data_IF_759612699288
#
_entry.id   IF_759612699288
#
_cell.length_a   1.000
_cell.length_b   1.000
_cell.length_c   1.000
_cell.angle_alpha   90.00
_cell.angle_beta   90.00
_cell.angle_gamma   90.00
#
_symmetry.space_group_name_H-M   'P 1'
#
loop_
_entity.id
_entity.type
_entity.pdbx_description
1 polymer ?
#
# COMPACT_ATOMS: atom_id res chain seq x y z
N UNK A 1 6.81 18.16 -22.83
CA UNK A 1 5.90 17.54 -22.56
C UNK A 1 4.93 18.29 -21.42
N UNK A 2 3.69 18.78 -21.41
CA UNK A 2 3.47 19.96 -20.87
C UNK A 2 2.78 18.95 -19.75
N UNK A 3 2.72 19.32 -18.48
CA UNK A 3 2.28 18.71 -16.89
C UNK A 3 0.86 18.91 -17.51
N UNK A 4 0.27 17.29 -17.49
CA UNK A 4 -1.24 17.20 -17.06
C UNK A 4 -1.77 18.22 -16.01
N UNK A 5 -2.14 19.32 -16.00
CA UNK A 5 -2.96 20.27 -14.73
C UNK A 5 -4.30 19.16 -14.62
N UNK A 6 -3.79 18.85 -13.27
CA UNK A 6 -5.10 17.76 -12.40
C UNK A 6 -6.04 18.69 -12.12
N UNK A 7 -6.99 18.58 -12.57
CA UNK A 7 -8.12 19.16 -12.82
C UNK A 7 -9.21 18.21 -11.09
N UNK A 8 -9.28 19.25 -10.28
CA UNK A 8 -9.77 18.86 -9.11
C UNK A 8 -11.46 18.34 -9.57
N UNK A 9 -12.26 17.43 -8.86
CA UNK A 9 -13.43 16.81 -9.09
C UNK A 9 -14.10 17.68 -7.88
N UNK A 10 -15.37 17.36 -7.92
CA UNK A 10 -16.17 18.46 -6.83
C UNK A 10 -15.87 18.07 -5.05
N UNK A 11 -15.79 16.80 -4.86
CA UNK A 11 -15.46 16.14 -4.22
C UNK A 11 -14.35 16.44 -3.29
N UNK A 12 -12.80 16.58 -4.12
CA UNK A 12 -11.73 17.22 -3.67
C UNK A 12 -11.14 18.69 -3.66
N UNK A 13 -12.86 19.70 -4.50
CA UNK A 13 -12.87 20.75 -4.28
C UNK A 13 -13.66 21.17 -2.60
N UNK A 14 -14.39 20.48 -2.27
CA UNK A 14 -14.98 20.42 -0.97
C UNK A 14 -14.06 19.80 0.43
N UNK A 15 -13.49 18.94 0.41
CA UNK A 15 -12.33 18.80 0.62
C UNK A 15 -11.39 19.53 0.99
N UNK A 16 -10.60 20.36 0.15
CA UNK A 16 -10.21 21.08 0.24
C UNK A 16 -10.30 22.87 0.75
N UNK A 17 -11.88 23.14 0.26
CA UNK A 17 -12.18 24.40 1.06
C UNK A 17 -12.43 23.96 2.51
N UNK A 18 -12.82 23.13 3.13
CA UNK A 18 -12.75 22.59 4.83
C UNK A 18 -11.92 22.52 5.07
N UNK A 19 -10.41 22.58 4.31
CA UNK A 19 -8.86 22.47 5.16
C UNK A 19 -8.30 23.92 4.92
N UNK A 20 -8.86 24.59 4.03
CA UNK A 20 -8.25 25.89 3.85
C UNK A 20 -9.57 26.86 4.78
N UNK A 21 -10.48 26.42 5.13
CA UNK A 21 -11.11 27.33 6.30
C UNK A 21 -11.01 27.30 7.74
N UNK A 22 -9.76 26.43 8.08
CA UNK A 22 -9.47 26.20 9.41
C UNK A 22 -8.38 25.51 9.09
N UNK A 23 -7.13 25.69 8.22
CA UNK A 23 -5.86 25.48 8.41
C UNK A 23 -5.48 26.78 9.53
N UNK A 24 -4.03 26.01 10.04
CA UNK A 24 -3.35 27.31 10.96
C UNK A 24 -2.26 26.93 10.15
N UNK A 25 -2.19 28.08 8.91
CA UNK A 25 -0.63 28.34 8.30
C UNK A 25 0.12 29.48 8.52
N UNK A 26 1.09 29.35 8.39
CA UNK A 26 2.38 28.45 8.26
C UNK A 26 2.98 27.94 9.60
N UNK A 27 2.76 26.39 9.84
CA UNK A 27 3.56 25.61 11.26
C UNK A 27 4.71 25.13 10.85
N UNK A 28 6.15 26.19 11.10
CA UNK A 28 7.18 25.43 11.12
C UNK A 28 7.63 24.72 11.52
N UNK A 29 7.38 24.03 12.79
CA UNK A 29 8.01 22.72 12.79
C UNK A 29 6.92 21.40 12.17
N UNK A 30 5.41 21.31 11.79
CA UNK A 30 4.86 20.82 11.16
C UNK A 30 5.72 20.25 9.68
N UNK A 31 6.54 21.56 9.34
CA UNK A 31 6.80 21.03 8.17
C UNK A 31 8.46 20.74 8.06
N UNK A 32 9.10 20.74 9.97
CA UNK A 32 10.12 20.05 9.88
C UNK A 32 9.43 18.39 9.87
N UNK A 33 8.48 18.24 10.70
CA UNK A 33 8.23 16.66 10.80
C UNK A 33 7.90 15.88 10.25
N UNK A 34 6.77 16.78 8.50
CA UNK A 34 6.99 15.88 7.49
C UNK A 34 7.94 15.63 6.61
N UNK A 35 8.84 16.87 6.34
CA UNK A 35 10.28 16.50 6.08
C UNK A 35 11.23 15.33 6.74
N UNK A 36 11.16 15.25 7.94
CA UNK A 36 11.47 14.19 8.94
C UNK A 36 11.29 12.59 8.63
N UNK A 37 9.64 12.36 8.56
CA UNK A 37 9.17 11.22 7.94
C UNK A 37 8.84 11.06 6.42
N UNK A 38 8.90 11.40 5.98
CA UNK A 38 9.14 11.60 4.47
C UNK A 38 10.88 11.71 3.96
N UNK A 39 11.52 10.78 3.49
CA UNK A 39 12.73 10.40 3.15
C UNK A 39 12.25 11.14 1.55
N UNK A 40 11.08 10.54 0.82
CA UNK A 40 10.65 11.00 -0.67
C UNK A 40 10.82 12.44 -0.72
N UNK A 41 10.29 13.11 0.07
CA UNK A 41 10.28 14.64 -0.50
C UNK A 41 11.04 15.85 0.88
N UNK A 42 11.97 15.73 1.31
CA UNK A 42 12.93 16.49 1.55
C UNK A 42 12.46 18.07 1.78
N UNK A 43 11.73 18.35 0.49
CA UNK A 43 11.67 19.97 0.26
C UNK A 43 10.25 20.51 0.45
N UNK A 44 9.72 19.47 1.14
CA UNK A 44 8.07 19.89 1.65
C UNK A 44 7.83 20.65 2.22
N UNK A 45 7.02 21.24 2.00
CA UNK A 45 6.52 22.95 2.37
C UNK A 45 5.20 22.55 2.99
N UNK A 46 4.44 24.00 2.90
CA UNK A 46 3.02 23.99 3.37
C UNK A 46 2.13 23.97 2.18
N UNK A 47 2.53 23.40 1.17
CA UNK A 47 1.46 23.42 0.00
C UNK A 47 1.85 21.89 -0.07
N UNK A 48 2.95 21.30 0.38
CA UNK A 48 2.80 19.80 0.02
C UNK A 48 1.79 18.81 0.98
N UNK A 49 1.24 18.07 0.11
CA UNK A 49 0.28 16.71 0.79
C UNK A 49 0.74 16.27 1.43
N UNK A 50 1.48 16.01 2.10
CA UNK A 50 2.27 15.97 3.18
C UNK A 50 2.09 16.82 4.21
N UNK A 51 2.17 17.85 4.46
CA UNK A 51 1.84 19.37 5.21
C UNK A 51 0.05 19.34 5.29
N UNK A 52 -0.27 19.63 4.20
CA UNK A 52 -2.36 19.58 4.37
C UNK A 52 -2.85 17.95 4.73
N UNK A 53 -2.31 17.10 4.94
CA UNK A 53 -2.64 15.54 5.32
C UNK A 53 -2.51 15.90 7.06
N UNK A 54 -1.51 16.30 7.32
CA UNK A 54 -1.24 16.32 9.16
C UNK A 54 -1.68 17.74 9.55
N UNK A 55 -1.70 18.72 8.64
CA UNK A 55 -2.13 19.87 9.54
C UNK A 55 -2.63 19.97 10.91
N UNK A 56 -3.99 20.01 10.41
CA UNK A 56 -5.33 19.80 11.31
C UNK A 56 -5.09 18.90 12.10
N UNK A 57 -5.15 17.23 12.33
CA UNK A 57 -4.69 16.06 12.99
C UNK A 57 -3.59 16.49 14.04
N UNK A 58 -2.84 16.78 13.39
CA UNK A 58 -1.54 16.75 14.00
C UNK A 58 -1.60 18.49 15.27
N UNK A 59 -1.61 18.24 16.20
CA UNK A 59 -1.34 19.72 17.42
C UNK A 59 -0.20 19.73 17.58
N UNK A 60 0.50 20.87 18.11
CA UNK A 60 1.86 21.74 17.68
C UNK A 60 2.61 20.60 19.23
N UNK A 61 2.04 20.15 20.24
CA UNK A 61 2.62 19.13 21.33
C UNK A 61 2.67 18.11 21.13
N UNK A 62 1.74 17.64 20.02
CA UNK A 62 2.47 16.05 19.42
C UNK A 62 3.43 16.31 18.26
N UNK A 63 3.34 17.62 17.33
CA UNK A 63 4.61 17.84 16.62
C UNK A 63 5.96 17.57 17.31
N UNK A 64 6.18 18.58 18.16
CA UNK A 64 7.59 18.65 19.08
C UNK A 64 7.40 16.78 19.45
N UNK A 65 6.63 16.49 20.18
CA UNK A 65 7.02 14.96 21.21
C UNK A 65 7.31 14.43 19.61
N UNK A 66 7.07 14.05 17.87
CA UNK A 66 7.35 13.51 17.00
C UNK A 66 8.96 13.70 16.83
N UNK A 67 8.84 14.85 16.91
CA UNK A 67 10.12 15.85 16.32
C UNK A 67 11.40 15.36 16.96
N UNK A 68 11.30 14.76 18.17
CA UNK A 68 12.08 14.53 19.15
C UNK A 68 12.59 12.76 18.86
N UNK A 69 12.15 12.09 18.16
CA UNK A 69 12.13 10.98 17.93
C UNK A 69 13.01 10.55 16.47
N UNK A 70 13.74 9.63 16.44
CA UNK A 70 14.24 9.23 15.15
C UNK A 70 13.30 8.18 14.49
N UNK A 71 13.18 8.18 13.09
CA UNK A 71 12.21 7.56 12.23
C UNK A 71 12.58 6.00 12.25
N UNK A 72 11.89 5.10 12.54
CA UNK A 72 12.02 3.51 12.95
C UNK A 72 12.75 2.88 13.41
N UNK A 73 13.25 3.87 14.59
CA UNK A 73 14.05 3.75 16.03
C UNK A 73 13.19 3.19 17.19
N UNK A 74 13.01 1.23 17.29
CA UNK A 74 12.58 1.40 18.74
C UNK A 74 12.18 2.33 20.04
N UNK A 75 11.54 2.77 20.54
CA UNK A 75 11.65 3.04 21.67
C UNK A 75 10.39 2.78 23.08
N UNK A 76 11.21 2.78 24.21
CA UNK A 76 10.00 2.72 25.24
C UNK A 76 9.24 3.71 26.07
N UNK A 77 8.70 3.80 26.59
CA UNK A 77 7.70 4.53 27.16
C UNK A 77 8.63 5.69 28.19
N UNK A 78 9.55 4.50 29.03
CA UNK A 78 10.53 5.38 29.93
C UNK A 78 11.23 6.11 29.26
N UNK A 79 11.64 5.51 28.08
CA UNK A 79 13.08 6.39 27.47
C UNK A 79 12.52 7.53 26.70
N UNK A 80 11.12 7.30 25.94
CA UNK A 80 10.34 8.79 25.76
C UNK A 80 10.12 9.66 27.13
N UNK A 81 9.70 9.35 27.92
CA UNK A 81 9.60 10.02 29.07
C UNK A 81 10.69 10.78 29.54
N UNK A 82 12.16 10.28 29.53
CA UNK A 82 13.24 11.01 29.64
C UNK A 82 13.74 12.22 28.84
N UNK A 83 13.54 11.47 27.63
CA UNK A 83 13.76 12.31 26.39
C UNK A 83 12.81 13.62 26.25
N UNK A 84 11.42 13.24 26.92
CA UNK A 84 10.44 14.68 26.46
C UNK A 84 10.47 15.17 28.48
N UNK A 85 11.40 15.35 29.05
CA UNK A 85 11.06 15.40 30.33
C UNK A 85 9.98 15.99 30.63
N UNK A 86 8.86 14.04 30.83
CA UNK A 86 7.96 14.49 31.41
C UNK A 86 7.85 13.13 31.67
N UNK A 87 6.23 13.11 33.01
CA UNK A 87 6.31 11.60 34.00
C UNK A 87 5.87 10.83 32.42
N UNK A 88 6.12 9.47 32.81
CA UNK A 88 5.64 7.85 32.30
C UNK A 88 4.25 7.91 31.91
N UNK A 89 3.10 8.80 32.91
CA UNK A 89 1.78 8.66 32.66
C UNK A 89 1.50 9.84 31.58
N UNK A 90 2.01 10.43 31.68
CA UNK A 90 1.62 11.82 30.33
C UNK A 90 2.23 11.31 29.25
N UNK A 91 3.87 11.07 29.32
CA UNK A 91 3.97 10.19 27.85
C UNK A 91 3.12 9.05 27.40
N UNK A 92 2.98 8.16 28.13
CA UNK A 92 1.63 7.01 27.45
C UNK A 92 0.75 7.57 26.75
N UNK A 93 0.38 9.16 27.63
CA UNK A 93 -1.14 9.59 27.38
C UNK A 93 -0.57 10.07 25.45
N UNK A 94 0.82 10.84 25.46
CA UNK A 94 0.99 11.64 24.26
C UNK A 94 1.16 10.40 23.39
N UNK A 95 1.82 9.42 23.63
CA UNK A 95 2.02 7.97 22.90
C UNK A 95 0.65 7.71 22.06
N UNK A 96 -0.42 7.58 22.86
CA UNK A 96 -1.62 6.98 22.71
C UNK A 96 -2.51 8.08 21.27
N UNK A 97 -2.22 9.43 21.71
CA UNK A 97 -2.41 10.38 21.26
C UNK A 97 -2.06 10.34 19.60
N UNK A 98 -0.55 9.76 19.20
CA UNK A 98 -0.07 10.08 18.09
C UNK A 98 -0.15 8.68 17.28
N UNK A 99 -0.60 7.48 18.27
CA UNK A 99 -1.05 6.24 17.42
C UNK A 99 -2.48 6.56 17.03
N UNK A 100 -3.31 7.04 17.54
CA UNK A 100 -4.67 7.68 17.26
C UNK A 100 -4.55 8.24 15.72
N UNK A 101 -3.47 9.40 15.54
CA UNK A 101 -3.43 10.16 14.73
C UNK A 101 -2.78 9.19 13.41
N UNK A 102 -2.08 8.43 14.07
CA UNK A 102 -1.20 7.13 12.63
C UNK A 102 0.21 6.95 12.75
N UNK A 103 1.13 8.47 12.85
CA UNK A 103 2.28 8.61 12.92
C UNK A 103 3.88 7.58 13.92
N UNK A 104 2.55 6.95 14.80
CA UNK A 104 2.95 5.99 15.49
C UNK A 104 2.59 4.90 15.91
N UNK A 105 3.73 3.71 15.76
CA UNK A 105 3.03 2.21 16.33
C UNK A 105 3.68 1.54 17.51
N UNK A 106 2.56 1.38 18.12
CA UNK A 106 3.04 0.06 18.97
C UNK A 106 4.01 -0.89 18.43
N UNK A 107 4.79 -1.45 18.80
CA UNK A 107 6.03 -2.24 18.21
C UNK A 107 6.50 -3.09 19.34
N UNK A 108 5.69 -4.29 19.77
CA UNK A 108 5.69 -5.48 20.50
C UNK A 108 5.55 -6.15 19.51
N UNK A 109 6.68 -7.68 19.90
CA UNK A 109 5.86 -8.85 19.46
C UNK A 109 4.36 -9.66 20.44
N UNK A 110 3.76 -10.15 19.40
CA UNK A 110 2.60 -10.69 20.26
C UNK A 110 3.24 -11.88 21.40
N UNK A 111 4.62 -12.16 21.39
CA UNK A 111 4.98 -13.15 22.40
C UNK A 111 5.66 -12.29 23.52
N UNK A 112 5.55 -10.94 23.18
CA UNK A 112 6.70 -9.76 24.14
C UNK A 112 5.64 -10.12 25.63
N UNK A 113 6.32 -10.97 26.78
CA UNK A 113 6.06 -11.20 27.84
C UNK A 113 6.34 -10.02 28.71
N UNK A 114 7.59 -8.95 27.93
CA UNK A 114 8.51 -8.14 28.85
C UNK A 114 7.23 -6.94 29.72
N UNK A 115 5.89 -6.34 29.44
CA UNK A 115 5.11 -5.96 29.81
C UNK A 115 5.44 -4.74 29.67
N UNK A 116 6.28 -4.03 28.84
CA UNK A 116 7.08 -3.05 28.14
C UNK A 116 6.68 -2.20 27.25
N UNK A 117 5.91 -1.39 26.68
CA UNK A 117 5.38 -1.05 25.85
C UNK A 117 6.73 -0.21 24.80
N UNK A 118 6.80 -0.78 23.68
CA UNK A 118 7.49 -0.33 22.50
C UNK A 118 6.57 0.51 21.64
N UNK A 119 7.41 1.82 21.09
CA UNK A 119 6.77 2.38 20.02
C UNK A 119 8.12 2.87 18.66
N UNK A 120 7.26 2.93 17.86
CA UNK A 120 8.15 3.55 16.68
C UNK A 120 7.70 4.49 15.95
N UNK A 121 8.31 5.71 15.17
CA UNK A 121 7.83 6.69 14.56
C UNK A 121 7.86 6.31 12.98
N UNK A 122 7.07 5.88 12.65
CA UNK A 122 6.86 5.40 11.05
C UNK A 122 6.98 6.67 10.08
N UNK A 123 7.25 5.93 8.88
CA UNK A 123 7.50 6.73 7.65
C UNK A 123 6.48 7.17 7.17
N UNK A 124 6.29 7.99 6.17
CA UNK A 124 5.16 8.99 5.89
C UNK A 124 4.25 8.12 5.32
N UNK A 125 4.32 7.36 4.33
CA UNK A 125 4.04 6.12 3.42
C UNK A 125 4.81 5.30 2.42
N UNK A 126 4.54 3.81 2.65
CA UNK A 126 3.50 3.39 3.42
C UNK A 126 3.83 3.59 4.80
N UNK A 127 2.59 3.63 5.63
CA UNK A 127 2.85 3.77 7.12
C UNK A 127 1.94 4.73 7.78
N UNK A 128 2.48 5.37 8.67
CA UNK A 128 1.39 6.77 8.96
C UNK A 128 0.51 7.39 8.35
N UNK A 129 0.52 7.05 7.22
CA UNK A 129 -0.26 8.26 6.55
C UNK A 129 -1.77 6.76 6.47
N UNK A 130 -1.61 5.88 5.74
CA UNK A 130 -2.32 4.40 5.79
C UNK A 130 -2.86 4.32 7.61
N UNK A 131 -2.07 4.24 8.44
CA UNK A 131 -2.59 4.20 9.93
C UNK A 131 -3.41 5.70 10.07
N UNK A 132 -3.67 6.85 9.21
CA UNK A 132 -4.04 7.43 10.04
C UNK A 132 -5.34 7.44 9.55
N UNK A 133 -5.86 7.19 8.06
CA UNK A 133 -7.13 7.17 7.60
C UNK A 133 -7.43 5.84 7.45
N UNK A 134 -7.08 4.57 8.46
CA UNK A 134 -7.58 3.42 8.28
C UNK A 134 -8.69 3.37 8.91
N UNK A 135 -9.37 4.15 10.00
CA UNK A 135 -10.76 4.68 10.70
C UNK A 135 -11.50 5.31 9.47
N UNK A 136 -12.90 5.26 9.42
CA UNK A 136 -14.00 6.08 8.84
C UNK A 136 -14.42 7.41 9.81
N UNK A 137 -14.05 7.27 11.13
CA UNK A 137 -14.27 8.51 12.03
C UNK A 137 -12.95 9.43 12.04
N UNK A 138 -11.87 9.10 11.48
CA UNK A 138 -10.68 10.17 10.92
C UNK A 138 -11.02 10.28 9.62
N UNK A 139 -11.52 9.85 8.70
CA UNK A 139 -11.73 10.54 7.63
C UNK A 139 -12.83 11.37 7.58
N UNK A 140 -13.63 10.96 8.16
CA UNK A 140 -14.91 12.24 8.18
C UNK A 140 -14.87 13.46 8.88
N UNK A 141 -13.63 13.28 10.29
CA UNK A 141 -13.82 14.26 10.75
C UNK A 141 -12.75 15.29 9.83
N UNK A 142 -11.27 14.70 9.27
CA UNK A 142 -10.54 15.69 8.51
C UNK A 142 -10.81 15.02 7.08
N UNK A 143 -12.24 15.08 6.23
CA UNK A 143 -12.00 15.02 5.04
C UNK A 143 -11.24 15.04 3.63
N UNK A 144 -10.30 16.34 4.32
CA UNK A 144 -8.81 16.64 3.07
C UNK A 144 -8.06 15.72 3.42
N UNK A 145 -7.90 14.75 3.98
CA UNK A 145 -7.06 13.48 3.97
C UNK A 145 -7.06 12.78 3.04
N UNK A 146 -8.91 12.40 2.46
CA UNK A 146 -8.45 11.92 0.86
C UNK A 146 -8.24 12.40 -0.24
N UNK A 147 -8.10 14.16 -0.26
CA UNK A 147 -7.56 14.87 -1.66
C UNK A 147 -6.05 14.72 -1.36
N UNK A 148 -5.52 14.92 -0.11
CA UNK A 148 -4.00 15.06 0.23
C UNK A 148 -3.95 13.25 -0.11
N UNK A 149 -3.92 11.91 0.26
CA UNK A 149 -3.64 11.16 0.12
C UNK A 149 -3.75 11.12 -1.21
N UNK A 150 -4.67 10.77 -1.65
CA UNK A 150 -4.32 10.89 -3.38
C UNK A 150 -3.61 11.42 -4.27
N UNK A 151 -3.45 12.78 -4.18
CA UNK A 151 -2.35 13.87 -4.59
C UNK A 151 -0.70 13.20 -4.11
N UNK A 152 -0.55 12.83 -2.84
CA UNK A 152 0.68 12.31 -2.43
C UNK A 152 1.03 11.33 -2.72
N UNK A 153 0.03 10.07 -3.42
CA UNK A 153 0.72 9.21 -4.36
C UNK A 153 0.90 9.28 -5.59
N UNK A 154 -0.03 10.53 -6.53
CA UNK A 154 0.22 11.14 -7.85
C UNK A 154 1.50 11.60 -8.00
N UNK A 155 2.26 12.60 -7.18
CA UNK A 155 3.12 13.01 -6.92
C UNK A 155 4.45 12.42 -6.70
N UNK A 156 4.02 11.28 -5.59
CA UNK A 156 5.15 10.26 -5.66
C UNK A 156 5.50 9.61 -6.68
N UNK A 157 4.73 9.24 -6.87
CA UNK A 157 4.97 8.15 -8.37
C UNK A 157 5.53 8.89 -9.42
N UNK A 158 5.37 10.31 -9.75
CA UNK A 158 5.82 11.30 -11.08
C UNK A 158 7.41 11.06 -10.51
N UNK A 159 7.46 11.74 -9.31
CA UNK A 159 9.07 11.13 -8.59
C UNK A 159 9.66 10.13 -8.85
N UNK A 160 9.07 9.07 -8.46
CA UNK A 160 9.74 7.88 -7.85
C UNK A 160 9.96 7.36 -9.41
N UNK A 161 9.00 7.60 -10.57
CA UNK A 161 9.35 7.26 -12.12
C UNK A 161 10.15 7.34 -12.51
N UNK A 162 11.33 9.14 -12.58
CA UNK A 162 12.27 10.14 -13.01
C UNK A 162 13.45 9.29 -12.36
N UNK A 163 13.61 8.50 -10.76
CA UNK A 163 14.62 8.53 -10.38
C UNK A 163 14.69 7.16 -9.97
N UNK A 164 13.93 6.05 -9.70
CA UNK A 164 13.59 4.97 -9.77
C UNK A 164 14.37 4.05 -10.45
N UNK A 165 15.10 3.08 -10.63
CA UNK A 165 15.23 1.71 -11.38
C UNK A 165 14.16 1.19 -11.57
N UNK A 166 13.32 1.02 -12.79
CA UNK A 166 12.32 -0.64 -12.58
C UNK A 166 12.64 -1.50 -11.84
N UNK A 167 11.74 -1.96 -11.35
CA UNK A 167 12.00 -3.21 -10.68
C UNK A 167 12.03 -3.04 -8.71
N UNK A 168 12.20 -1.53 -8.55
CA UNK A 168 12.57 -1.26 -7.25
C UNK A 168 11.26 -0.63 -6.64
N UNK A 169 10.03 -1.50 -6.54
CA UNK A 169 8.73 -0.71 -7.25
C UNK A 169 8.41 -1.13 -5.52
N UNK A 170 7.60 0.40 -4.26
CA UNK A 170 7.28 0.23 -3.05
C UNK A 170 6.31 -1.41 -2.73
N UNK A 171 5.93 -1.73 -3.66
CA UNK A 171 4.85 -2.84 -3.70
C UNK A 171 5.12 -3.97 -4.69
N UNK A 172 4.92 -5.41 -4.04
CA UNK A 172 4.34 -6.13 -5.31
C UNK A 172 3.54 -6.83 -5.33
N UNK A 173 3.33 -7.22 -6.52
CA UNK A 173 2.02 -7.74 -7.05
C UNK A 173 2.33 -9.58 -7.08
N UNK A 174 1.15 -10.27 -6.25
CA UNK A 174 1.70 -11.61 -5.82
C UNK A 174 0.48 -12.35 -6.57
N UNK A 175 0.85 -13.15 -7.98
CA UNK A 175 0.12 -13.98 -8.56
C UNK A 175 -0.73 -15.07 -7.50
N UNK A 176 -2.03 -15.29 -7.83
CA UNK A 176 -2.64 -16.63 -7.45
C UNK A 176 -1.87 -17.43 -7.30
N UNK A 177 -1.55 -18.14 -6.09
CA UNK A 177 -0.32 -19.11 -5.60
C UNK A 177 -0.15 -20.61 -6.34
N UNK A 178 -1.78 -20.62 -6.40
CA UNK A 178 -1.89 -21.64 -7.57
C UNK A 178 -1.30 -21.52 -9.17
N UNK A 179 -1.29 -20.61 -9.23
CA UNK A 179 -0.64 -19.91 -10.48
C UNK A 179 0.95 -20.29 -10.63
N UNK A 180 1.80 -20.11 -9.55
CA UNK A 180 3.07 -20.23 -9.44
C UNK A 180 3.59 -21.52 -8.95
N UNK A 181 2.43 -22.11 -8.09
CA UNK A 181 3.01 -23.23 -7.00
C UNK A 181 3.55 -24.38 -8.04
N UNK A 182 3.80 -24.71 -9.29
CA UNK A 182 4.63 -25.55 -9.80
C UNK A 182 5.87 -24.49 -10.84
N UNK A 183 6.16 -23.66 -10.60
CA UNK A 183 7.02 -22.89 -11.62
C UNK A 183 8.70 -23.24 -11.18
N UNK A 184 9.15 -23.83 -11.54
CA UNK A 184 10.66 -24.05 -11.03
C UNK A 184 11.18 -23.19 -10.35
N UNK A 185 11.08 -21.71 -10.23
CA UNK A 185 12.01 -20.65 -10.41
C UNK A 185 11.24 -19.87 -8.72
N UNK A 186 10.03 -20.30 -8.40
CA UNK A 186 8.96 -19.76 -7.56
C UNK A 186 9.59 -19.82 -6.29
N UNK A 187 9.80 -18.86 -5.65
CA UNK A 187 10.36 -18.14 -4.01
C UNK A 187 9.11 -18.21 -3.12
N UNK A 188 9.32 -18.79 -1.84
CA UNK A 188 8.23 -18.90 -1.05
C UNK A 188 7.89 -17.74 -0.36
N UNK A 189 8.35 -16.60 -0.69
CA UNK A 189 7.78 -14.93 0.07
C UNK A 189 6.86 -14.44 -1.02
N UNK A 190 6.69 -15.13 -2.51
CA UNK A 190 5.71 -14.69 -3.41
C UNK A 190 4.51 -15.70 -3.35
N UNK A 191 4.78 -16.94 -2.07
CA UNK A 191 3.42 -17.58 -1.54
C UNK A 191 2.68 -16.59 -0.31
N UNK A 192 1.29 -16.35 -0.47
CA UNK A 192 1.16 -16.12 0.32
C UNK A 192 0.26 -16.27 2.17
N UNK A 193 0.48 -17.71 1.77
CA UNK A 193 0.34 -18.71 2.72
C UNK A 193 1.39 -18.79 3.45
N UNK A 194 2.77 -18.51 2.83
CA UNK A 194 4.02 -18.20 3.50
C UNK A 194 4.23 -17.30 4.75
N UNK A 195 3.49 -16.06 4.31
CA UNK A 195 3.10 -14.92 4.98
C UNK A 195 2.38 -15.07 6.21
N UNK A 196 1.31 -15.76 6.20
CA UNK A 196 0.22 -16.12 7.34
C UNK A 196 0.81 -16.93 7.74
N UNK A 197 1.28 -18.50 7.62
CA UNK A 197 2.14 -19.30 8.39
C UNK A 197 3.08 -18.54 9.41
N UNK A 198 4.12 -17.28 8.73
CA UNK A 198 5.22 -16.60 9.31
C UNK A 198 4.34 -15.63 10.74
N UNK A 199 3.16 -15.40 10.42
CA UNK A 199 2.62 -14.18 11.19
C UNK A 199 1.57 -15.00 12.19
N UNK A 200 1.28 -16.18 12.23
CA UNK A 200 0.73 -17.16 12.70
C UNK A 200 -1.12 -16.25 13.26
N UNK A 201 -1.32 -16.16 14.11
CA UNK A 201 -2.29 -15.58 14.78
C UNK A 201 -2.47 -13.86 14.56
N UNK A 202 -1.44 -13.58 14.39
CA UNK A 202 -1.11 -11.80 13.98
C UNK A 202 -1.55 -11.24 12.63
N UNK A 203 -2.97 -11.62 12.88
CA UNK A 203 -3.80 -11.16 11.41
C UNK A 203 -4.80 -10.42 12.01
N UNK A 204 -4.47 -9.27 11.22
CA UNK A 204 -6.26 -8.10 10.88
C UNK A 204 -6.87 -7.92 9.80
N UNK A 205 -8.21 -7.17 9.87
CA UNK A 205 -8.74 -6.52 8.41
C UNK A 205 -9.12 -5.65 8.86
N UNK A 206 -9.11 -4.27 7.70
CA UNK A 206 -9.50 -3.47 7.61
C UNK A 206 -10.18 -3.06 6.60
N UNK A 207 -11.10 -2.08 6.55
CA UNK A 207 -11.23 -1.73 5.31
C UNK A 207 -10.63 -1.00 4.33
N UNK A 208 -10.94 -1.17 3.18
CA UNK A 208 -9.74 -0.79 1.89
C UNK A 208 -10.25 0.95 2.02
N UNK A 209 -8.77 1.33 2.47
CA UNK A 209 -8.57 2.59 2.65
C UNK A 209 -8.56 3.73 1.09
N UNK A 210 -8.07 2.81 0.35
CA UNK A 210 -7.93 2.92 -1.68
C UNK A 210 -9.33 3.23 -1.98
N UNK A 211 -10.36 2.89 -1.44
CA UNK A 211 -11.46 2.59 -1.99
C UNK A 211 -12.37 3.87 -1.25
N UNK A 212 -12.34 3.83 0.21
CA UNK A 212 -12.95 4.32 0.93
C UNK A 212 -12.69 5.95 0.12
N UNK A 213 -11.59 5.93 0.60
CA UNK A 213 -10.71 7.81 -0.26
C UNK A 213 -11.37 8.07 -1.38
N UNK A 214 -11.26 7.11 -2.13
CA UNK A 214 -11.99 7.02 -3.72
C UNK A 214 -13.53 7.58 -3.63
N UNK A 215 -14.52 6.87 -2.98
CA UNK A 215 -15.16 7.64 -2.79
C UNK A 215 -15.73 9.18 -2.58
N UNK A 216 -14.64 9.62 -1.42
CA UNK A 216 -15.01 10.90 -0.77
C UNK A 216 -14.02 11.84 -1.65
N UNK A 217 -13.70 11.55 -2.18
CA UNK A 217 -12.82 12.55 -3.42
C UNK A 217 -13.89 12.75 -4.83
N UNK A 218 -14.96 11.85 -4.42
CA UNK A 218 -15.76 12.01 -5.84
C UNK A 218 -15.68 11.29 -7.33
N UNK A 219 -14.74 10.13 -7.08
CA UNK A 219 -14.67 9.10 -7.95
C UNK A 219 -15.04 7.97 -7.40
N UNK A 220 -16.21 8.00 -7.43
CA UNK A 220 -16.79 6.65 -7.10
C UNK A 220 -16.50 5.16 -7.56
N UNK A 221 -16.90 4.55 -7.00
CA UNK A 221 -16.59 2.88 -7.57
C UNK A 221 -17.24 2.11 -7.45
N UNK A 222 -18.18 1.56 -8.71
CA UNK A 222 -19.24 0.28 -8.05
C UNK A 222 -18.64 -0.92 -7.01
N UNK A 223 -17.72 -0.87 -6.36
CA UNK A 223 -16.91 -1.83 -6.25
C UNK A 223 -17.12 -1.61 -4.19
N UNK A 224 -17.74 -2.44 -3.89
CA UNK A 224 -17.62 -2.95 -2.44
C UNK A 224 -16.43 -2.29 -1.46
N UNK A 225 -16.79 -1.49 -0.41
CA UNK A 225 -16.01 -1.00 0.58
C UNK A 225 -15.83 -2.60 1.33
N UNK A 226 -15.50 -2.95 2.40
CA UNK A 226 -15.19 -4.08 3.04
C UNK A 226 -13.81 -4.19 3.47
N UNK A 227 -13.93 -5.55 4.13
CA UNK A 227 -12.88 -6.09 4.61
C UNK A 227 -11.53 -6.47 3.55
N UNK A 228 -10.61 -5.46 2.87
CA UNK A 228 -9.53 -6.16 1.87
C UNK A 228 -8.74 -5.77 2.05
N UNK A 229 -7.89 -5.11 3.21
CA UNK A 229 -6.84 -4.73 3.85
C UNK A 229 -6.30 -5.37 4.71
N UNK A 230 -5.85 -6.73 4.42
CA UNK A 230 -5.18 -7.87 6.05
C UNK A 230 -3.73 -6.85 5.97
N UNK A 231 -3.80 -7.05 8.06
CA UNK A 231 -2.77 -6.51 8.33
C UNK A 231 -2.11 -8.09 8.73
N UNK A 232 -0.73 -7.82 8.80
CA UNK A 232 0.01 -8.90 9.49
C UNK A 232 1.10 -8.45 10.38
N UNK A 233 1.30 -9.36 11.60
CA UNK A 233 2.48 -9.24 12.32
C UNK A 233 2.65 -7.83 13.58
N UNK A 234 3.50 -7.68 13.76
CA UNK A 234 3.90 -6.49 14.61
C UNK A 234 2.73 -5.46 14.14
N UNK A 235 2.34 -5.43 12.79
CA UNK A 235 1.84 -4.10 12.79
C UNK A 235 0.39 -4.30 12.78
N UNK A 236 0.10 -5.34 12.22
CA UNK A 236 -1.55 -6.11 12.71
C UNK A 236 -1.58 -5.90 14.19
N UNK A 237 -0.85 -6.36 15.80
CA UNK A 237 -0.78 -5.92 16.76
C UNK A 237 -1.20 -5.09 17.29
N UNK A 238 -0.09 -3.94 16.48
CA UNK A 238 -0.25 -2.38 16.71
C UNK A 238 -1.86 -2.14 16.34
N UNK A 239 -2.42 -1.81 15.35
CA UNK A 239 -3.42 -1.44 14.46
C UNK A 239 -4.60 -2.44 15.27
N UNK A 240 -4.81 -3.32 15.61
CA UNK A 240 -5.70 -3.78 16.49
C UNK A 240 -5.50 -3.40 17.85
N UNK A 241 -4.74 -3.13 19.23
CA UNK A 241 -4.42 -2.67 20.02
C UNK A 241 -5.10 -1.03 20.25
N UNK A 242 -4.82 -0.27 18.83
CA UNK A 242 -5.12 1.32 18.84
C UNK A 242 -6.97 0.63 18.33
N UNK A 243 -7.60 -0.42 18.14
CA UNK A 243 -9.05 -0.33 17.72
C UNK A 243 -9.32 0.10 16.12
N UNK A 244 -8.63 -0.06 15.42
CA UNK A 244 -8.32 0.61 13.72
C UNK A 244 -8.62 -0.79 13.25
N UNK A 245 -8.53 -2.04 13.40
CA UNK A 245 -8.75 -3.19 13.04
C UNK A 245 -9.29 -4.46 13.49
N UNK A 246 -9.76 -4.64 13.17
CA UNK A 246 -10.45 -6.20 13.43
C UNK A 246 -9.54 -7.49 13.57
N UNK A 247 -9.28 -8.13 14.52
CA UNK A 247 -8.57 -9.51 14.46
C UNK A 247 -9.15 -10.49 13.84
N UNK A 248 -8.77 -11.25 12.76
CA UNK A 248 -9.34 -12.49 12.28
C UNK A 248 -8.29 -14.00 12.39
N UNK A 249 -8.90 -15.07 12.19
CA UNK A 249 -8.65 -15.98 11.91
C UNK A 249 -7.69 -16.31 10.54
N UNK A 250 -6.64 -17.34 10.74
CA UNK A 250 -5.96 -17.56 9.28
C UNK A 250 -7.46 -17.90 8.21
N UNK A 251 -8.37 -19.28 8.71
CA UNK A 251 -8.97 -19.27 7.74
C UNK A 251 -9.89 -17.85 7.43
N UNK A 252 -10.14 -17.11 8.08
CA UNK A 252 -11.14 -16.06 7.35
C UNK A 252 -10.60 -14.98 6.87
N UNK A 253 -9.04 -14.74 6.98
CA UNK A 253 -7.99 -14.52 6.01
C UNK A 253 -7.99 -15.20 4.80
N UNK A 254 -7.82 -16.84 4.67
CA UNK A 254 -8.40 -17.29 3.41
C UNK A 254 -9.12 -17.08 2.34
N UNK A 255 -10.48 -16.75 3.36
CA UNK A 255 -11.29 -16.68 2.73
C UNK A 255 -11.34 -15.46 1.74
N UNK A 256 -11.20 -14.64 2.31
CA UNK A 256 -11.11 -13.33 2.08
C UNK A 256 -10.49 -13.12 1.10
N UNK A 257 -9.20 -13.90 0.70
CA UNK A 257 -8.11 -14.15 -0.52
C UNK A 257 -9.00 -14.59 -1.47
N UNK A 258 -9.66 -15.92 -1.15
CA UNK A 258 -10.34 -16.61 -1.89
C UNK A 258 -11.27 -15.63 -3.12
N UNK A 259 -12.09 -14.91 -2.08
CA UNK A 259 -13.14 -14.17 -2.33
C UNK A 259 -12.44 -12.76 -3.24
N UNK A 260 -11.35 -12.38 -3.16
CA UNK A 260 -10.70 -11.47 -3.98
C UNK A 260 -10.13 -11.86 -5.46
N UNK A 261 -9.94 -13.30 -5.25
CA UNK A 261 -9.90 -14.11 -6.91
C UNK A 261 -11.02 -14.22 -7.60
N UNK A 262 -12.14 -14.68 -6.56
CA UNK A 262 -13.31 -14.62 -7.60
C UNK A 262 -13.55 -13.51 -8.28
N UNK A 263 -13.41 -12.15 -7.77
CA UNK A 263 -13.69 -11.25 -7.95
C UNK A 263 -12.90 -10.56 -9.21
N UNK A 264 -11.43 -10.80 -8.81
CA UNK A 264 -10.49 -10.57 -10.15
C UNK A 264 -9.29 -9.15 -9.40
N UNK A 265 -9.74 -9.20 -8.44
CA UNK A 265 -8.70 -8.44 -7.63
C UNK A 265 -7.21 -8.65 -7.34
N UNK A 266 -6.45 -7.95 -7.49
CA UNK A 266 -4.75 -7.75 -6.95
C UNK A 266 -4.69 -8.13 -5.79
N UNK A 267 -3.51 -9.05 -5.44
CA UNK A 267 -3.04 -9.36 -4.37
C UNK A 267 -1.67 -8.57 -4.34
N UNK A 268 -1.36 -7.64 -3.53
CA UNK A 268 -0.18 -6.81 -3.49
C UNK A 268 0.55 -7.28 -1.94
N UNK A 269 2.14 -7.17 -1.74
CA UNK A 269 2.64 -7.30 -0.28
C UNK A 269 3.18 -6.04 -0.62
N UNK A 270 3.47 -5.35 0.47
CA UNK A 270 5.13 -4.61 0.45
C UNK A 270 6.23 -4.89 0.48
N UNK A 271 7.20 -3.94 -0.20
CA UNK A 271 8.07 -3.97 -0.58
C UNK A 271 9.60 -3.11 0.23
N UNK A 272 9.10 -2.65 1.63
CA UNK A 272 9.67 -1.55 2.03
C UNK A 272 10.99 -1.81 2.65
N UNK A 273 10.27 -2.87 3.42
CA UNK A 273 10.96 -3.54 4.57
C UNK A 273 12.38 -4.99 4.32
N UNK A 274 12.58 -5.25 3.04
CA UNK A 274 12.94 -6.12 2.70
C UNK A 274 12.05 -7.36 2.16
N UNK A 275 12.62 -8.36 1.22
CA UNK A 275 11.93 -10.17 1.26
C UNK A 275 11.22 -10.13 1.91
N UNK A 276 11.43 -10.39 3.18
CA UNK A 276 11.78 -11.02 4.59
C UNK A 276 10.90 -10.82 5.63
N UNK A 277 9.94 -9.41 4.89
CA UNK A 277 9.24 -8.37 6.16
C UNK A 277 8.10 -8.10 4.75
N UNK A 278 6.78 -7.99 5.46
CA UNK A 278 5.58 -7.01 4.83
C UNK A 278 4.47 -6.61 6.26
N UNK A 279 4.20 -6.08 6.29
CA UNK A 279 2.90 -5.37 7.09
C UNK A 279 1.33 -5.69 6.65
N UNK A 280 1.75 -6.08 4.94
CA UNK A 280 -0.19 -5.90 4.94
C UNK A 280 0.00 -6.87 3.16
N UNK A 281 -1.32 -7.51 3.37
CA UNK A 281 -1.58 -8.10 2.25
C UNK A 281 -2.72 -6.92 1.77
N UNK A 282 -2.89 -6.67 0.57
CA UNK A 282 -4.05 -5.66 -0.26
C UNK A 282 -4.39 -7.01 -1.08
N UNK A 283 -5.73 -6.96 -1.69
CA UNK A 283 -6.97 -7.07 -1.92
C UNK A 283 -7.68 -6.54 -3.02
N UNK A 284 -6.41 -5.82 -4.24
CA UNK A 284 -6.84 -4.49 -4.68
C UNK A 284 -7.87 -4.37 -5.76
N UNK A 285 -8.57 -3.82 -5.95
CA UNK A 285 -9.79 -3.53 -7.40
C UNK A 285 -8.50 -2.94 -8.15
N UNK A 286 -7.98 -2.98 -9.54
CA UNK A 286 -7.08 -2.19 -9.90
C UNK A 286 -7.85 -0.41 -10.28
N UNK A 287 -9.39 -0.47 -10.46
CA UNK A 287 -9.97 0.80 -10.38
C UNK A 287 -10.02 1.67 -9.83
N UNK A 288 -9.60 0.96 -8.57
CA UNK A 288 -9.86 1.90 -6.88
C UNK A 288 -8.70 2.13 -6.51
N UNK A 289 -7.97 1.00 -6.49
CA UNK A 289 -6.33 1.13 -5.88
C UNK A 289 -5.51 2.33 -6.54
N UNK A 290 -4.98 3.31 -5.01
CA UNK A 290 -4.22 4.04 -5.73
C UNK A 290 -2.76 3.62 -6.33
N UNK A 291 -2.37 2.49 -5.93
CA UNK A 291 -0.90 2.21 -6.32
C UNK A 291 -1.26 1.33 -7.69
N UNK A 292 -2.04 0.95 -8.21
CA UNK A 292 -2.57 0.00 -9.12
C UNK A 292 -2.43 1.29 -10.36
N UNK A 293 -3.80 1.87 -9.83
CA UNK A 293 -4.56 2.93 -11.03
C UNK A 293 -3.66 3.74 -11.22
N UNK A 294 -2.66 4.61 -10.32
CA UNK A 294 -1.47 5.78 -9.96
C UNK A 294 -0.56 4.75 -10.80
N UNK A 295 -0.12 3.73 -11.11
CA UNK A 295 1.26 3.13 -12.09
C UNK A 295 0.89 2.98 -13.58
N UNK A 296 -0.65 2.85 -13.49
CA UNK A 296 -0.76 3.17 -15.04
C UNK A 296 -0.83 4.26 -15.50
N UNK A 297 -1.82 4.93 -14.96
CA UNK A 297 -1.77 6.82 -15.64
C UNK A 297 -0.10 7.16 -16.14
N UNK A 298 1.00 7.17 -15.41
CA UNK A 298 2.09 7.38 -15.01
C UNK A 298 2.97 6.55 -16.21
N UNK A 299 2.38 5.21 -16.62
CA UNK A 299 3.39 3.92 -17.17
C UNK A 299 4.22 4.24 -16.66
N UNK A 300 4.29 3.61 -15.22
CA UNK A 300 5.37 3.33 -14.52
C UNK A 300 5.36 1.95 -13.42
N UNK A 301 5.50 1.02 -13.48
CA UNK A 301 5.34 0.66 -12.69
C UNK A 301 6.30 0.43 -10.95
N UNK A 302 6.66 1.59 -10.86
CA UNK A 302 8.03 1.99 -9.62
C UNK A 302 6.81 2.00 -8.52
N UNK A 303 5.49 1.97 -8.35
CA UNK A 303 4.50 1.79 -7.48
C UNK A 303 4.54 0.01 -7.24
N UNK A 304 4.21 -0.79 -8.07
CA UNK A 304 3.44 -1.85 -7.79
C UNK A 304 4.30 -2.41 -9.21
N UNK A 305 4.84 -3.58 -8.85
CA UNK A 305 5.58 -4.49 -9.86
C UNK A 305 5.15 -6.13 -9.66
N UNK A 306 5.19 -6.80 -10.54
CA UNK A 306 5.44 -7.99 -10.56
C UNK A 306 6.67 -8.72 -10.93
N UNK A 307 7.25 -10.03 -10.11
CA UNK A 307 8.35 -11.12 -10.61
C UNK A 307 7.25 -11.93 -12.06
N UNK A 308 6.20 -11.52 -11.99
CA UNK A 308 5.65 -12.60 -12.72
C UNK A 308 5.23 -12.50 -14.18
N UNK A 309 4.87 -13.38 -15.01
CA UNK A 309 4.63 -12.34 -16.41
C UNK A 309 3.12 -13.62 -16.85
N UNK A 310 1.74 -13.76 -17.09
CA UNK A 310 1.23 -14.34 -17.36
C UNK A 310 1.47 -14.39 -19.55
N UNK A 311 1.58 -15.96 -19.19
CA UNK A 311 1.73 -16.33 -21.22
C UNK A 311 0.53 -17.54 -21.15
N UNK A 312 -0.09 -17.09 -22.65
CA UNK A 312 -1.44 -17.98 -23.06
C UNK A 312 -0.24 -18.89 -23.72
N UNK A 313 -0.65 -20.03 -23.38
CA UNK A 313 -0.47 -21.50 -24.37
C UNK A 313 -0.65 -21.40 -25.62
N UNK A 314 -0.33 -21.17 -26.55
CA UNK A 314 -0.71 -20.84 -27.97
C UNK A 314 -1.28 -22.41 -28.50
N UNK A 315 -0.60 -23.62 -27.96
CA UNK A 315 -1.23 -24.88 -28.30
C UNK A 315 -3.16 -25.07 -27.67
N UNK A 316 -2.86 -25.01 -26.76
CA UNK A 316 -4.07 -24.90 -25.87
C UNK A 316 -4.96 -23.97 -26.15
N UNK A 317 -5.22 -22.76 -26.53
CA UNK A 317 -5.79 -21.55 -26.88
C UNK A 317 -6.57 -21.91 -27.67
N UNK A 318 -7.97 -21.81 -27.30
CA UNK A 318 -9.23 -21.53 -28.41
C UNK A 318 -9.54 -20.04 -28.86
N UNK A 319 -8.91 -19.50 -28.36
CA UNK A 319 -9.24 -18.05 -28.75
C UNK A 319 -10.89 -17.55 -28.06
N UNK A 320 -11.24 -17.98 -27.50
CA UNK A 320 -12.57 -17.87 -26.52
C UNK A 320 -12.72 -15.78 -26.09
N UNK A 321 -11.95 -15.51 -25.90
CA UNK A 321 -11.71 -14.51 -25.30
C UNK A 321 -11.86 -14.03 -23.73
N UNK A 322 -12.35 -15.31 -23.14
CA UNK A 322 -12.19 -15.31 -21.38
C UNK A 322 -10.92 -14.51 -20.70
N UNK A 323 -9.60 -14.53 -21.30
CA UNK A 323 -8.99 -14.42 -20.53
C UNK A 323 -8.42 -12.87 -20.76
N UNK A 324 -9.38 -12.16 -21.86
CA UNK A 324 -9.74 -10.62 -22.06
C UNK A 324 -11.10 -10.30 -21.05
N UNK A 325 -11.72 -10.96 -21.23
CA UNK A 325 -13.17 -10.43 -20.22
C UNK A 325 -12.49 -10.22 -18.79
N UNK A 326 -12.00 -11.15 -18.29
CA UNK A 326 -11.19 -11.56 -16.57
C UNK A 326 -10.21 -10.76 -16.46
N UNK A 327 -9.73 -10.01 -17.58
CA UNK A 327 -8.32 -9.12 -17.10
C UNK A 327 -8.81 -7.96 -16.63
N UNK A 328 -8.25 -7.31 -15.17
CA UNK A 328 -8.68 -6.47 -14.53
C UNK A 328 -7.57 -4.95 -14.91
N UNK A 329 -7.14 -5.50 -15.77
CA UNK A 329 -5.86 -4.27 -16.21
C UNK A 329 -6.18 -4.20 -17.91
N UNK A 330 -7.06 -4.74 -18.51
CA UNK A 330 -7.32 -4.69 -19.96
C UNK A 330 -6.26 -5.02 -20.87
N UNK A 331 -4.82 -5.69 -20.30
CA UNK A 331 -3.70 -5.60 -20.53
C UNK A 331 -3.73 -7.19 -21.61
N UNK A 332 -4.97 -7.66 -21.77
CA UNK A 332 -4.91 -9.12 -22.73
C UNK A 332 -5.51 -8.41 -23.94
N UNK A 333 -5.47 -9.09 -25.17
CA UNK A 333 -6.06 -8.19 -26.50
C UNK A 333 -6.05 -9.82 -27.08
N UNK A 334 -7.06 -9.86 -28.13
CA UNK A 334 -6.83 -10.83 -28.97
C UNK A 334 -6.77 -10.46 -30.50
N UNK A 335 -5.88 -10.74 -30.90
CA UNK A 335 -4.66 -10.34 -32.29
C UNK A 335 -5.94 -10.68 -33.31
N UNK A 336 -6.10 -9.45 -34.29
CA UNK A 336 -6.58 -9.44 -35.45
C UNK A 336 -7.23 -10.82 -36.45
N UNK A 337 -6.09 -11.66 -36.09
CA UNK A 337 -5.75 -13.02 -37.37
C UNK A 337 -6.62 -14.24 -36.40
N UNK A 338 -7.58 -13.81 -35.69
CA UNK A 338 -8.85 -15.22 -35.31
C UNK A 338 -9.23 -15.76 -36.15
N UNK A 339 -9.68 -14.98 -37.12
CA UNK A 339 -10.43 -15.72 -38.42
C UNK A 339 -9.54 -17.00 -39.05
N UNK A 340 -8.28 -16.74 -39.05
CA UNK A 340 -7.57 -17.86 -39.79
C UNK A 340 -6.86 -19.42 -38.98
N UNK A 341 -7.75 -19.90 -37.81
CA UNK A 341 -7.54 -20.66 -37.22
C UNK A 341 -5.82 -21.32 -36.46
N UNK A 342 -5.57 -19.49 -35.85
CA UNK A 342 -4.25 -19.56 -35.66
C UNK A 342 -4.94 -19.01 -33.85
N UNK A 343 -3.92 -19.68 -33.16
CA UNK A 343 -4.29 -19.20 -31.69
C UNK A 343 -3.60 -17.85 -31.55
N UNK A 344 -4.78 -17.34 -30.68
CA UNK A 344 -4.95 -15.93 -30.86
C UNK A 344 -3.58 -15.42 -30.02
N UNK A 345 -2.51 -14.55 -30.87
CA UNK A 345 -1.63 -13.74 -30.53
C UNK A 345 -1.98 -12.71 -29.25
N UNK A 346 -1.81 -13.22 -28.13
CA UNK A 346 -2.62 -11.79 -27.02
C UNK A 346 -1.15 -11.38 -26.65
N UNK A 347 -1.21 -10.04 -27.70
CA UNK A 347 -0.27 -9.04 -27.89
C UNK A 347 -0.47 -8.19 -26.46
N UNK A 348 0.31 -8.24 -25.57
CA UNK A 348 0.75 -7.44 -24.50
C UNK A 348 1.27 -6.29 -24.88
N UNK A 349 0.91 -5.02 -25.89
CA UNK A 349 1.56 -3.97 -26.05
C UNK A 349 1.33 -3.29 -24.65
N UNK A 350 2.55 -3.05 -24.20
CA UNK A 350 3.04 -2.07 -23.40
C UNK A 350 2.27 -1.55 -22.25
N UNK A 351 1.24 -2.35 -21.58
CA UNK A 351 1.13 -1.74 -20.39
C UNK A 351 2.38 -1.86 -19.41
N UNK A 352 2.95 -0.41 -19.42
CA UNK A 352 4.34 -0.53 -18.43
C UNK A 352 4.19 -1.46 -17.21
N UNK A 353 5.03 -2.16 -17.40
CA UNK A 353 4.31 -3.30 -15.67
C UNK A 353 3.51 -4.28 -16.06
N UNK A 354 4.20 -5.34 -15.35
CA UNK A 354 3.54 -7.23 -15.84
C UNK A 354 2.28 -6.98 -15.08
N UNK A 355 1.46 -6.08 -14.54
CA UNK A 355 0.35 -5.96 -13.30
C UNK A 355 -0.63 -7.16 -13.90
N UNK A 356 -0.24 -8.45 -14.37
CA UNK A 356 -1.03 -9.41 -14.64
C UNK A 356 -1.64 -9.96 -13.28
N UNK A 357 -2.93 -9.88 -12.82
CA UNK A 357 -3.65 -11.11 -11.86
C UNK A 357 -4.44 -11.89 -12.47
N UNK A 358 -4.72 -12.91 -12.16
CA UNK A 358 -5.37 -13.54 -12.24
C UNK A 358 -6.21 -14.40 -11.67
N UNK A 359 -7.95 -14.78 -12.21
CA UNK A 359 -8.49 -15.51 -10.91
C UNK A 359 -8.63 -16.47 -11.47
N UNK A 360 -8.79 -17.60 -10.71
CA UNK A 360 -8.77 -19.34 -10.84
C UNK A 360 -9.58 -19.69 -11.80
N UNK A 361 -11.19 -18.83 -12.01
CA UNK A 361 -12.11 -19.69 -12.36
C UNK A 361 -12.01 -19.42 -13.87
N UNK A 362 -10.86 -19.02 -14.62
CA UNK A 362 -11.14 -18.93 -16.46
C UNK A 362 -9.94 -19.28 -17.07
N UNK A 363 -8.65 -19.27 -15.92
CA UNK A 363 -7.55 -19.28 -16.54
C UNK A 363 -6.49 -20.72 -16.28
N UNK A 364 -6.04 -21.11 -17.41
CA UNK A 364 -5.33 -22.13 -18.11
C UNK A 364 -3.79 -21.78 -18.47
N UNK A 365 -3.08 -20.80 -17.91
CA UNK A 365 -1.62 -20.53 -18.51
C UNK A 365 -0.45 -20.60 -17.90
N UNK A 366 0.59 -20.64 -18.23
CA UNK A 366 1.43 -20.54 -17.24
C UNK A 366 2.25 -19.28 -16.98
N UNK A 367 2.47 -19.42 -15.69
CA UNK A 367 3.17 -18.00 -14.74
C UNK A 367 4.53 -18.28 -15.22
N UNK A 368 5.20 -16.40 -15.43
CA UNK A 368 6.57 -16.60 -15.72
C UNK A 368 7.41 -16.14 -15.14
N UNK A 369 8.24 -16.47 -14.89
CA UNK A 369 9.81 -15.39 -13.89
C UNK A 369 10.06 -14.52 -14.91
N UNK A 370 9.97 -12.87 -14.79
CA UNK A 370 10.64 -12.16 -15.25
C UNK A 370 12.37 -12.30 -15.63
N UNK A 371 12.76 -11.31 -16.34
CA UNK A 371 13.78 -11.08 -16.10
C UNK A 371 14.86 -10.59 -14.79
N UNK A 372 13.79 -10.11 -14.20
CA UNK A 372 14.05 -8.98 -12.75
C UNK A 372 14.05 -10.03 -12.05
N UNK A 373 13.80 -11.21 -12.20
CA UNK A 373 13.76 -12.10 -10.94
C UNK A 373 15.31 -12.79 -10.97
N UNK A 374 16.25 -12.90 -11.93
CA UNK A 374 17.49 -13.60 -12.24
C UNK A 374 18.46 -12.23 -11.40
N UNK A 375 18.46 -11.14 -11.11
CA UNK A 375 18.78 -9.82 -10.37
C UNK A 375 18.28 -10.33 -8.80
N UNK A 376 16.96 -10.81 -8.74
CA UNK A 376 16.55 -11.31 -7.40
C UNK A 376 17.57 -12.36 -6.83
N UNK A 377 17.97 -13.29 -7.83
CA UNK A 377 18.12 -14.60 -7.54
C UNK A 377 19.94 -14.74 -7.13
N UNK A 378 20.32 -13.42 -8.15
CA UNK A 378 22.29 -13.64 -8.64
C UNK A 378 22.73 -12.73 -6.87
N UNK A 379 21.55 -11.11 -6.95
CA UNK A 379 21.85 -10.84 -5.49
C UNK A 379 21.46 -11.61 -4.42
N UNK A 380 20.78 -12.59 -4.25
CA UNK A 380 19.88 -12.89 -2.66
C UNK A 380 19.33 -11.99 -2.01
N UNK A 381 18.95 -10.39 -2.75
CA UNK A 381 18.10 -9.99 -2.47
C UNK A 381 16.89 -9.60 -3.37
N UNK A 382 15.72 -9.33 -3.01
CA UNK A 382 14.78 -8.38 -3.29
C UNK A 382 15.34 -6.98 -3.34
N UNK A 383 15.64 -6.29 -4.26
CA UNK A 383 16.30 -5.20 -4.18
C UNK A 383 15.69 -4.10 -2.74
N UNK A 384 16.89 -4.50 -1.70
CA UNK A 384 16.16 -3.88 -0.87
C UNK A 384 16.22 -2.05 -0.71
N UNK A 385 15.51 -1.90 0.17
CA UNK A 385 14.45 -0.91 0.25
C UNK A 385 15.32 0.28 -0.18
N UNK A 386 14.66 1.47 -0.76
CA UNK A 386 15.70 2.13 -1.07
C UNK A 386 15.49 3.45 -0.14
N UNK A 387 15.65 2.70 1.03
CA UNK A 387 15.95 3.77 2.11
C UNK A 387 17.11 3.00 2.94
N UNK A 388 17.92 3.71 3.72
CA UNK A 388 19.54 3.36 4.32
C UNK A 388 19.39 2.88 6.03
#
# INVERSE_FOLDING_TARGET
MGANKHTFTPGEKENMREYMASSRRPRKNLMKLVRHINMLNPLADENSWEYIFYDRILDDDMVDFLLKMKLRKEYTIDELAKLEKMSAEECAKMVARCVDAGPLEYWNDKDDKSGVDKVILQVFAPGAMENTVMTTEMTDKYPETATAFKNYILDLQQKISEFVPMGNALMRTIPVESAIKNEPRHVKFEEISYWLDKVGDSIGVAECECRKLREMTGEGTDDLRGDWCIQIGKHAESVIRAGKTRRITRKEAEDILKRAEELGYVHQLSNIDGPDFSVFICNCNWDTCMALKTSWYTSSPNLSSSNYRAHVNSKNCVACGACVEVCPQNAVRLGEKLCQKRPAQIASESVPGDYLHFSKKNWKGDAFLTEREHVVKETGTAPAGMLP
#
